data_IF_575033280439
#
_entry.id   IF_575033280439
#
_cell.length_a   1.000
_cell.length_b   1.000
_cell.length_c   1.000
_cell.angle_alpha   90.00
_cell.angle_beta   90.00
_cell.angle_gamma   90.00
#
_symmetry.space_group_name_H-M   'P 1'
#
loop_
_entity.id
_entity.type
_entity.pdbx_description
1 polymer ?
#
# COMPACT_ATOMS: atom_id res chain seq x y z
N UNK A 1 -3.88 15.16 15.85
CA UNK A 1 -3.71 15.38 14.12
C UNK A 1 -4.43 13.89 13.62
N UNK A 2 -4.92 13.78 13.03
CA UNK A 2 -6.29 11.98 11.95
C UNK A 2 -5.72 12.72 10.62
N UNK A 3 -5.10 11.09 10.07
CA UNK A 3 -5.65 11.29 8.64
C UNK A 3 -6.13 9.95 8.36
N UNK A 4 -6.82 9.94 7.43
CA UNK A 4 -7.69 8.79 6.44
C UNK A 4 -7.41 8.78 5.62
N UNK A 5 -7.03 7.56 5.41
CA UNK A 5 -6.85 6.86 3.68
C UNK A 5 -7.17 5.97 3.39
N UNK A 6 -7.24 5.88 2.03
CA UNK A 6 -8.22 4.77 1.35
C UNK A 6 -9.59 4.90 0.99
N UNK A 7 -10.24 4.52 0.14
CA UNK A 7 -11.98 4.59 -0.14
C UNK A 7 -12.95 3.81 0.37
N UNK A 8 -13.89 4.50 0.67
CA UNK A 8 -15.41 3.71 1.30
C UNK A 8 -15.11 1.94 1.03
N UNK A 9 -14.91 1.71 -0.37
CA UNK A 9 -14.96 -0.31 -1.01
C UNK A 9 -13.72 -0.34 -0.31
N UNK A 10 -12.45 -0.70 0.19
CA UNK A 10 -11.35 -0.95 0.63
C UNK A 10 -10.78 -1.07 2.00
N UNK A 11 -9.71 -1.83 1.99
CA UNK A 11 -8.48 -1.72 3.18
C UNK A 11 -8.36 -0.09 3.64
N UNK A 12 -8.56 0.44 5.00
CA UNK A 12 -8.23 1.84 5.58
C UNK A 12 -7.26 1.92 6.33
N UNK A 13 -6.49 3.24 6.37
CA UNK A 13 -5.89 3.44 7.30
C UNK A 13 -6.02 4.49 7.99
N UNK A 14 -6.49 4.49 9.41
CA UNK A 14 -6.38 5.81 10.50
C UNK A 14 -5.12 5.95 11.16
N UNK A 15 -4.48 7.09 10.79
CA UNK A 15 -3.37 7.21 11.65
C UNK A 15 -3.17 8.46 12.57
N UNK A 16 -3.56 8.43 13.62
CA UNK A 16 -3.67 9.49 14.99
C UNK A 16 -2.00 9.98 15.43
N UNK A 17 -2.00 10.52 16.69
CA UNK A 17 -0.62 10.95 17.26
C UNK A 17 -0.16 9.86 17.83
N UNK A 18 -0.67 8.63 18.09
CA UNK A 18 -0.06 7.58 19.07
C UNK A 18 -0.22 6.28 18.29
N UNK A 19 -0.64 6.19 17.20
CA UNK A 19 -1.30 4.71 16.46
C UNK A 19 -1.59 4.76 15.61
N UNK A 20 -1.06 3.96 14.61
CA UNK A 20 -2.20 4.01 13.23
C UNK A 20 -3.14 2.37 13.27
N UNK A 21 -4.23 2.72 12.99
CA UNK A 21 -5.45 1.97 12.51
C UNK A 21 -5.57 1.15 11.38
N UNK A 22 -5.27 -0.17 11.11
CA UNK A 22 -5.96 -0.84 9.98
C UNK A 22 -7.15 -1.97 9.89
N UNK A 23 -7.85 -0.96 8.44
CA UNK A 23 -9.21 -1.45 8.59
C UNK A 23 -9.26 -2.38 7.36
N UNK A 24 -10.12 -3.76 7.34
CA UNK A 24 -10.22 -4.47 6.39
C UNK A 24 -12.03 -4.10 6.17
N UNK A 25 -12.35 -4.53 4.74
CA UNK A 25 -13.83 -4.71 4.56
C UNK A 25 -14.32 -6.31 4.03
N UNK A 26 -14.72 -6.84 4.43
CA UNK A 26 -15.23 -8.15 4.37
C UNK A 26 -15.51 -8.11 3.15
N UNK A 27 -15.46 -9.68 2.48
CA UNK A 27 -16.00 -9.75 1.07
C UNK A 27 -16.87 -9.45 1.12
N UNK A 28 -17.38 -9.51 1.76
CA UNK A 28 -19.32 -9.70 1.63
C UNK A 28 -19.60 -8.21 0.87
N UNK A 29 -20.29 -7.33 0.07
CA UNK A 29 -19.80 -6.36 -0.56
C UNK A 29 -20.84 -4.95 0.54
N UNK A 30 -21.43 -5.25 1.53
CA UNK A 30 -22.30 -4.41 2.57
C UNK A 30 -21.79 -4.06 3.94
N UNK A 31 -21.04 -5.28 3.65
CA UNK A 31 -20.12 -4.97 5.23
C UNK A 31 -19.45 -3.86 5.63
N UNK A 32 -19.56 -3.32 6.98
CA UNK A 32 -19.00 -2.16 7.85
C UNK A 32 -17.38 -2.72 7.68
N UNK A 33 -16.63 -1.24 7.81
CA UNK A 33 -15.14 -1.71 7.84
C UNK A 33 -14.87 -1.97 9.49
N UNK A 34 -13.78 -3.59 9.48
CA UNK A 34 -13.47 -4.12 10.51
C UNK A 34 -11.99 -3.64 10.90
N UNK A 35 -12.01 -3.19 12.02
CA UNK A 35 -10.18 -3.08 12.79
C UNK A 35 -9.56 -4.37 12.36
N UNK A 36 -8.72 -4.50 11.91
CA UNK A 36 -7.82 -5.42 12.14
C UNK A 36 -6.39 -5.68 13.15
N UNK A 37 -6.27 -4.30 12.88
CA UNK A 37 -4.94 -3.77 13.55
C UNK A 37 -5.05 -2.72 14.07
N UNK A 38 -4.43 -2.51 15.66
CA UNK A 38 -3.87 -1.22 16.59
C UNK A 38 -2.78 -1.34 16.75
N UNK A 39 -1.73 -0.63 16.28
CA UNK A 39 -0.63 -0.28 16.22
C UNK A 39 -0.21 0.83 17.06
N UNK A 40 0.61 0.91 18.06
CA UNK A 40 1.33 2.20 18.77
C UNK A 40 2.42 2.37 17.78
N UNK A 41 2.37 4.00 17.76
CA UNK A 41 3.89 4.30 16.80
C UNK A 41 5.00 3.70 17.43
N UNK A 42 4.93 3.82 18.83
CA UNK A 42 6.16 3.37 19.20
C UNK A 42 6.75 1.37 18.91
N UNK A 43 5.87 0.67 18.74
CA UNK A 43 5.68 -0.35 18.66
C UNK A 43 6.40 -0.59 17.20
N UNK A 44 6.43 0.40 16.30
CA UNK A 44 6.38 -0.37 15.04
C UNK A 44 8.30 -0.01 14.57
N UNK A 45 8.49 -1.06 14.18
CA UNK A 45 10.20 -1.42 13.81
C UNK A 45 10.85 -0.61 12.58
N UNK A 46 9.25 -1.00 11.45
CA UNK A 46 9.88 -0.60 10.08
C UNK A 46 8.79 -0.42 9.03
N UNK A 47 8.37 0.44 8.03
CA UNK A 47 7.29 0.31 7.05
C UNK A 47 8.10 -0.52 5.65
N UNK A 48 8.04 -1.69 5.43
CA UNK A 48 8.47 -2.02 4.39
C UNK A 48 7.36 -1.41 3.19
N UNK A 49 7.81 -0.63 1.90
CA UNK A 49 7.07 -0.87 0.67
C UNK A 49 7.37 -1.65 -0.15
N UNK A 50 6.77 -2.49 -1.07
CA UNK A 50 6.80 -2.82 -2.28
C UNK A 50 5.56 -3.26 -3.17
N UNK A 51 5.73 -4.47 -3.68
CA UNK A 51 4.62 -4.46 -5.03
C UNK A 51 3.90 -5.88 -5.34
N UNK A 52 3.11 -5.97 -5.45
CA UNK A 52 2.65 -6.99 -5.92
C UNK A 52 2.18 -6.91 -7.65
N UNK A 53 2.07 -8.20 -8.17
CA UNK A 53 1.75 -8.25 -9.35
C UNK A 53 0.60 -9.47 -9.21
N UNK A 54 -0.62 -9.51 -9.61
CA UNK A 54 -2.02 -10.06 -9.57
C UNK A 54 -2.64 -10.82 -10.96
N UNK A 55 -2.79 -11.72 -11.71
CA UNK A 55 -3.45 -11.85 -12.83
C UNK A 55 -4.41 -11.22 -12.86
N UNK A 56 -4.68 -10.88 -13.52
CA UNK A 56 -6.27 -10.12 -13.95
C UNK A 56 -7.26 -11.16 -14.81
N UNK A 57 -8.09 -11.32 -14.16
CA UNK A 57 -9.07 -12.51 -14.91
C UNK A 57 -10.33 -11.96 -15.75
N UNK A 58 -10.86 -12.28 -16.51
CA UNK A 58 -11.69 -12.02 -17.20
C UNK A 58 -11.49 -11.12 -18.34
N UNK A 59 -12.42 -9.99 -18.75
CA UNK A 59 -12.70 -9.32 -20.38
C UNK A 59 -11.22 -8.21 -20.19
N UNK A 60 -10.63 -7.95 -19.60
CA UNK A 60 -9.66 -7.12 -19.38
C UNK A 60 -8.42 -8.11 -20.07
N UNK A 61 -8.08 -9.05 -19.64
CA UNK A 61 -7.24 -9.79 -20.72
C UNK A 61 -7.75 -10.48 -22.14
N UNK A 62 -9.52 -10.28 -22.39
CA UNK A 62 -9.70 -10.54 -23.69
C UNK A 62 -9.64 -9.53 -24.73
N UNK A 63 -9.21 -8.25 -24.60
CA UNK A 63 -8.92 -6.97 -25.03
C UNK A 63 -7.41 -6.63 -24.86
N UNK A 64 -6.67 -7.68 -24.51
CA UNK A 64 -5.39 -7.55 -24.91
C UNK A 64 -4.55 -5.93 -24.09
N UNK A 65 -5.30 -5.71 -23.19
CA UNK A 65 -4.73 -4.46 -22.58
C UNK A 65 -3.90 -4.39 -21.21
N UNK A 66 -3.86 -5.25 -20.85
CA UNK A 66 -3.39 -5.40 -18.93
C UNK A 66 -3.37 -7.10 -18.78
N UNK A 67 -2.36 -7.95 -18.70
CA UNK A 67 -2.25 -9.39 -17.96
C UNK A 67 -2.42 -9.31 -16.50
N UNK A 68 -1.68 -8.40 -15.71
CA UNK A 68 -1.72 -8.52 -14.71
C UNK A 68 -2.36 -6.94 -13.82
N UNK A 69 -2.06 -7.06 -12.42
CA UNK A 69 -2.73 -5.76 -11.62
C UNK A 69 -2.14 -5.58 -10.37
N UNK A 70 -0.96 -4.58 -10.85
CA UNK A 70 0.51 -3.98 -9.67
C UNK A 70 -0.22 -3.12 -8.76
N UNK A 71 -0.10 -3.82 -7.60
CA UNK A 71 -0.46 -3.07 -6.20
C UNK A 71 0.61 -2.74 -5.30
N UNK A 72 0.68 -1.77 -4.97
CA UNK A 72 1.95 -1.55 -4.04
C UNK A 72 1.21 -1.93 -2.47
N UNK A 73 2.14 -2.74 -2.12
CA UNK A 73 1.71 -3.11 -0.74
C UNK A 73 2.99 -2.06 0.47
N UNK A 74 2.35 -1.94 1.69
CA UNK A 74 2.64 -1.13 3.23
C UNK A 74 2.80 -2.86 3.98
N UNK A 75 4.11 -3.07 4.43
CA UNK A 75 4.37 -4.06 5.45
C UNK A 75 4.59 -3.33 6.67
N UNK A 76 3.84 -3.18 7.86
CA UNK A 76 4.10 -2.82 8.99
C UNK A 76 5.05 -3.60 9.64
N UNK A 77 6.15 -3.82 9.86
CA UNK A 77 6.91 -4.79 11.09
C UNK A 77 6.64 -4.23 12.19
N UNK A 78 6.31 -4.82 13.28
CA UNK A 78 5.54 -4.60 14.58
C UNK A 78 6.73 -5.71 15.03
N UNK A 79 6.81 -4.82 16.79
CA UNK A 79 7.96 -5.51 17.70
C UNK A 79 7.28 -6.44 18.27
N UNK A 80 7.90 -7.75 18.51
CA UNK A 80 7.45 -8.84 18.58
C UNK A 80 6.41 -9.83 18.35
N UNK A 81 5.44 -8.95 17.63
CA UNK A 81 3.95 -9.17 16.92
C UNK A 81 4.11 -9.83 15.41
N UNK A 82 2.85 -10.08 15.04
CA UNK A 82 2.45 -10.24 13.70
C UNK A 82 3.07 -9.22 12.56
N UNK A 83 3.33 -9.28 11.43
CA UNK A 83 3.56 -8.43 10.51
C UNK A 83 1.90 -7.64 10.40
N UNK A 84 1.66 -6.35 10.10
CA UNK A 84 0.17 -6.00 9.44
C UNK A 84 1.02 -5.83 7.96
N UNK A 85 0.29 -6.33 7.53
CA UNK A 85 0.03 -5.85 5.45
C UNK A 85 -1.00 -5.49 5.22
N UNK A 86 -0.61 -4.04 4.35
CA UNK A 86 -1.98 -2.98 3.50
C UNK A 86 -1.44 -3.13 2.31
N UNK A 87 -2.66 -2.84 1.64
CA UNK A 87 -2.41 -2.65 -0.27
C UNK A 87 -3.19 -1.33 -0.31
N UNK A 88 -2.04 -0.63 -1.41
CA UNK A 88 -2.48 0.59 -1.93
C UNK A 88 -3.85 0.10 -3.16
N UNK A 89 -4.51 0.05 -3.47
CA UNK A 89 -5.46 -0.14 -4.23
C UNK A 89 -5.51 1.05 -4.98
N UNK A 90 -5.79 1.05 -6.36
CA UNK A 90 -6.12 1.89 -7.46
C UNK A 90 -7.35 2.62 -7.19
N UNK A 91 -6.53 4.12 -6.30
CA UNK A 91 -8.26 5.15 -6.12
C UNK A 91 -8.05 5.54 -4.93
N UNK A 92 -6.36 5.39 -3.91
CA UNK A 92 -6.28 6.18 -2.67
C UNK A 92 -4.99 7.56 -3.33
N UNK A 93 -6.37 8.29 -2.36
CA UNK A 93 -5.61 9.77 -2.74
C UNK A 93 -3.99 9.94 -1.86
N UNK A 94 -3.27 10.08 -3.63
CA UNK A 94 -1.62 10.20 -3.31
C UNK A 94 -1.83 11.17 -2.18
N UNK A 95 -2.02 12.46 -2.20
CA UNK A 95 -1.54 13.61 -1.21
C UNK A 95 -2.05 12.92 0.34
N UNK A 96 -3.10 12.46 0.34
CA UNK A 96 -3.32 12.34 1.53
C UNK A 96 -2.37 10.86 1.91
N UNK A 97 -1.66 9.89 1.55
CA UNK A 97 -0.85 9.23 1.77
C UNK A 97 0.58 9.44 2.15
N UNK A 98 1.01 10.70 1.01
CA UNK A 98 2.31 11.17 1.43
C UNK A 98 2.38 11.68 2.61
N UNK A 99 1.42 12.73 2.44
CA UNK A 99 1.05 13.16 3.85
C UNK A 99 1.38 12.35 5.35
N UNK A 100 0.50 11.20 5.38
CA UNK A 100 1.21 10.13 6.10
C UNK A 100 2.49 9.66 5.97
N UNK A 101 2.68 9.15 4.87
CA UNK A 101 4.14 8.88 4.94
C UNK A 101 5.08 10.17 5.27
N UNK A 102 4.96 11.42 5.42
CA UNK A 102 6.32 12.17 5.75
C UNK A 102 5.58 12.46 7.28
N UNK A 103 4.57 11.91 7.67
CA UNK A 103 3.96 12.31 9.26
C UNK A 103 4.90 11.11 10.25
N UNK A 104 4.72 9.97 9.66
CA UNK A 104 5.24 8.98 10.32
C UNK A 104 6.84 8.75 9.92
N UNK A 105 7.26 9.38 8.95
CA UNK A 105 9.19 9.76 9.08
C UNK A 105 9.03 10.95 9.66
N UNK A 106 8.22 11.69 10.29
CA UNK A 106 8.64 12.32 10.93
C UNK A 106 8.27 11.97 12.58
N UNK A 107 7.90 11.26 12.69
CA UNK A 107 7.78 10.36 14.18
C UNK A 107 8.83 9.10 14.19
N UNK A 108 10.32 9.42 13.31
CA UNK A 108 11.45 8.57 13.07
C UNK A 108 10.77 6.94 12.75
N UNK A 109 9.75 6.67 11.92
CA UNK A 109 9.50 5.29 11.50
C UNK A 109 10.19 5.03 10.21
N UNK A 110 11.29 4.13 10.33
CA UNK A 110 11.61 3.79 9.32
C UNK A 110 11.01 3.57 8.05
N UNK A 111 11.07 3.96 6.91
CA UNK A 111 10.75 3.29 5.64
C UNK A 111 11.81 2.47 4.54
N UNK A 112 11.16 1.48 4.62
CA UNK A 112 12.31 0.59 3.40
C UNK A 112 11.85 0.58 1.87
N UNK A 113 12.37 1.25 1.12
CA UNK A 113 12.04 1.27 -0.21
C UNK A 113 13.07 1.46 -1.26
N UNK A 114 12.62 -0.42 -1.19
CA UNK A 114 13.81 -1.06 -2.30
C UNK A 114 13.72 0.01 -4.45
N UNK A 115 12.36 -0.20 -4.30
CA UNK A 115 12.27 0.46 -5.94
C UNK A 115 11.88 1.93 -6.20
N UNK A 116 11.69 2.78 -5.15
CA UNK A 116 11.52 4.08 -4.56
C UNK A 116 10.47 4.02 -5.24
N UNK A 117 9.18 3.42 -4.47
CA UNK A 117 7.58 3.88 -5.09
C UNK A 117 7.27 4.56 -4.21
N UNK A 118 7.82 5.10 -2.89
CA UNK A 118 7.28 6.82 -2.69
C UNK A 118 7.29 7.29 -3.68
N UNK A 119 8.54 7.47 -4.20
CA UNK A 119 8.17 8.90 -5.29
C UNK A 119 7.59 8.53 -6.35
N UNK A 120 7.42 7.67 -6.74
CA UNK A 120 6.46 7.29 -7.51
C UNK A 120 5.19 7.28 -7.13
N UNK A 121 4.54 7.32 -6.16
CA UNK A 121 3.99 7.41 -5.65
C UNK A 121 3.40 9.55 -5.65
N UNK A 122 4.83 9.74 -5.22
CA UNK A 122 4.79 11.34 -5.76
C UNK A 122 4.69 11.73 -6.73
N UNK A 123 4.90 11.61 -7.84
CA UNK A 123 5.01 11.85 -9.31
C UNK A 123 3.31 11.66 -9.38
N UNK A 124 2.73 12.81 -9.52
CA UNK A 124 0.91 13.22 -10.18
C UNK A 124 1.15 12.97 -11.21
N UNK A 125 2.30 13.10 -12.73
CA UNK A 125 1.97 12.98 -13.73
C UNK A 125 2.34 11.73 -14.39
N UNK A 126 2.61 10.17 -13.31
CA UNK A 126 2.49 8.99 -14.04
C UNK A 126 1.56 8.33 -13.59
N UNK A 127 0.48 7.49 -13.98
CA UNK A 127 0.27 6.27 -13.43
C UNK A 127 0.65 5.32 -12.60
N UNK A 128 0.61 5.04 -10.98
CA UNK A 128 1.64 4.22 -10.18
C UNK A 128 1.34 2.58 -11.20
N UNK A 129 0.67 2.43 -11.95
CA UNK A 129 0.51 0.87 -12.76
C UNK A 129 1.70 1.43 -13.81
N UNK A 130 1.78 1.88 -14.44
CA UNK A 130 2.68 1.89 -15.51
C UNK A 130 4.03 2.40 -14.83
N UNK A 131 4.35 2.58 -14.06
CA UNK A 131 6.02 2.92 -12.94
C UNK A 131 5.79 1.89 -12.43
N UNK A 132 5.11 0.85 -11.72
CA UNK A 132 5.44 -0.28 -11.23
C UNK A 132 5.75 -1.61 -12.70
N UNK A 133 5.46 -0.86 -13.49
CA UNK A 133 5.15 -2.07 -14.76
C UNK A 133 6.74 -1.42 -15.54
N UNK A 134 7.16 -0.21 -15.65
CA UNK A 134 8.28 0.09 -16.29
C UNK A 134 9.60 -0.47 -14.60
N UNK A 135 9.47 -0.21 -13.35
CA UNK A 135 9.92 -0.88 -12.80
C UNK A 135 10.39 -2.26 -13.14
N UNK A 136 9.81 -3.05 -13.16
CA UNK A 136 9.76 -4.64 -13.39
C UNK A 136 10.26 -4.92 -14.35
N UNK A 137 10.17 -3.85 -15.71
CA UNK A 137 10.91 -4.36 -17.15
C UNK A 137 12.41 -4.18 -16.41
N UNK A 138 13.06 -2.63 -16.07
CA UNK A 138 14.30 -2.25 -15.89
C UNK A 138 14.80 -2.70 -15.26
N UNK A 139 14.36 -3.91 -14.28
CA UNK A 139 14.89 -5.15 -13.11
C UNK A 139 14.66 -6.35 -13.57
N UNK A 140 14.46 -6.85 -14.90
CA UNK A 140 13.93 -8.08 -15.19
C UNK A 140 13.65 -8.76 -13.92
N UNK A 141 11.91 -8.10 -13.45
CA UNK A 141 11.63 -8.82 -12.03
C UNK A 141 10.71 -9.80 -12.83
N UNK A 142 10.15 -10.96 -12.03
CA UNK A 142 8.88 -11.63 -12.37
C UNK A 142 7.93 -10.99 -12.13
N UNK A 143 6.62 -11.56 -12.53
CA UNK A 143 5.66 -10.73 -12.53
C UNK A 143 4.74 -11.92 -11.48
N UNK A 144 5.66 -12.13 -10.70
CA UNK A 144 5.20 -12.77 -9.08
C UNK A 144 5.73 -12.38 -7.76
N UNK A 145 4.84 -11.35 -6.72
CA UNK A 145 5.23 -11.16 -5.40
C UNK A 145 6.75 -11.01 -4.86
N UNK A 146 7.28 -9.53 -5.15
CA UNK A 146 8.34 -8.97 -4.97
C UNK A 146 8.23 -8.79 -3.96
N UNK A 147 8.49 -9.42 -2.27
CA UNK A 147 8.70 -9.32 -0.92
C UNK A 147 10.23 -9.18 -0.95
N UNK A 148 10.46 -8.13 -0.36
CA UNK A 148 11.80 -7.84 0.15
C UNK A 148 12.00 -8.73 1.15
#
# INVERSE_FOLDING_TARGET
>A
MKFVIGKKKEAHWEIDEHLIRVYSKPQIVFGKLKLEHQIYLDNIESIEIYFTSLPMGGAANRVGVFSYAHQVMFNIKIKNEKNAIFNILTGTNRDELIQAINYLKNKNITFIDQYNLIALINDKNKKIWDGVEQIIKENNLPYVNHKV
#
